data_IF_926623445391
#
_entry.id   IF_926623445391
#
_cell.length_a   1.000
_cell.length_b   1.000
_cell.length_c   1.000
_cell.angle_alpha   90.00
_cell.angle_beta   90.00
_cell.angle_gamma   90.00
#
_symmetry.space_group_name_H-M   'P 1'
#
loop_
_entity.id
_entity.type
_entity.pdbx_description
1 polymer ?
#
# COMPACT_ATOMS: atom_id res chain seq x y z
N UNK A 1 -3.15 -13.39 3.02
CA UNK A 1 -3.26 -12.93 4.60
C UNK A 1 -2.75 -11.76 4.64
N UNK A 2 -1.36 -11.17 3.59
CA UNK A 2 -0.31 -9.75 3.77
C UNK A 2 -0.70 -8.29 3.42
N UNK A 3 -2.08 -8.06 2.93
CA UNK A 3 -1.95 -6.71 2.74
C UNK A 3 -2.52 -5.93 3.47
N UNK A 4 -3.32 -6.46 4.63
CA UNK A 4 -3.53 -5.42 5.47
C UNK A 4 -2.66 -4.43 6.32
N UNK A 5 -0.99 -5.23 6.49
CA UNK A 5 0.05 -4.92 6.81
C UNK A 5 0.27 -3.32 6.51
N UNK A 6 0.87 -3.55 5.03
CA UNK A 6 1.47 -2.10 3.95
C UNK A 6 0.05 -0.75 3.93
N UNK A 7 -0.95 -1.50 3.93
CA UNK A 7 -1.96 -0.27 4.11
C UNK A 7 -1.97 0.07 5.54
N UNK A 8 -2.08 -0.12 6.57
CA UNK A 8 -2.29 0.25 7.91
C UNK A 8 -0.52 1.18 8.26
N UNK A 9 0.74 0.74 7.47
CA UNK A 9 1.79 1.52 7.65
C UNK A 9 1.58 2.81 6.71
N UNK A 10 0.88 2.78 5.07
CA UNK A 10 1.18 3.78 4.14
C UNK A 10 -0.42 5.02 4.80
N UNK A 11 -1.32 4.56 5.14
CA UNK A 11 -2.49 5.67 6.27
C UNK A 11 -1.85 5.94 7.45
N UNK A 12 -1.04 5.46 8.07
CA UNK A 12 -0.69 6.13 9.19
C UNK A 12 0.85 7.01 9.12
N UNK A 13 1.06 6.76 7.74
CA UNK A 13 2.28 8.10 7.40
C UNK A 13 1.39 8.83 6.92
N UNK A 14 0.52 8.99 6.06
CA UNK A 14 -0.08 9.90 5.68
C UNK A 14 -1.01 10.73 6.95
N UNK A 15 -1.37 10.16 7.85
CA UNK A 15 -1.93 10.05 9.06
C UNK A 15 -0.74 11.33 9.75
N UNK A 16 0.02 10.64 9.89
CA UNK A 16 1.48 11.05 10.69
C UNK A 16 1.96 12.68 9.61
N UNK A 17 1.68 12.82 8.62
CA UNK A 17 1.92 13.95 7.53
C UNK A 17 0.89 15.03 8.59
N UNK A 18 -0.40 15.14 7.90
CA UNK A 18 -1.49 15.78 8.65
C UNK A 18 -0.64 16.13 10.19
N UNK A 19 -0.86 15.32 10.81
CA UNK A 19 -0.48 15.42 12.43
C UNK A 19 1.02 16.55 12.51
N UNK A 20 2.20 16.12 11.50
CA UNK A 20 2.84 17.34 11.33
C UNK A 20 3.09 18.82 10.73
N UNK A 21 1.67 18.81 9.62
CA UNK A 21 1.31 19.94 8.99
C UNK A 21 0.36 20.34 10.15
N UNK A 22 -0.13 20.28 11.10
CA UNK A 22 -0.82 20.34 12.01
C UNK A 22 -0.50 21.34 13.26
N UNK A 23 0.83 20.30 13.31
CA UNK A 23 1.45 20.67 15.01
C UNK A 23 2.82 21.48 14.80
N UNK A 24 3.59 21.31 13.47
CA UNK A 24 4.76 21.30 13.04
C UNK A 24 5.95 20.57 14.02
N UNK A 25 5.58 19.98 14.56
CA UNK A 25 6.00 18.40 15.58
C UNK A 25 6.97 17.68 14.54
N UNK A 26 8.32 17.90 14.47
CA UNK A 26 9.62 17.35 13.47
C UNK A 26 9.17 15.85 13.93
N UNK A 27 9.21 15.56 15.21
CA UNK A 27 9.18 13.99 15.40
C UNK A 27 8.18 12.93 14.26
N UNK A 28 6.71 13.75 13.99
CA UNK A 28 5.84 13.39 12.90
C UNK A 28 6.27 13.20 11.65
N UNK A 29 7.37 14.02 10.90
CA UNK A 29 8.09 13.64 9.83
C UNK A 29 9.41 12.65 10.02
N UNK A 30 9.46 12.62 11.12
CA UNK A 30 10.45 11.22 10.97
C UNK A 30 10.11 9.81 11.53
N UNK A 31 8.59 9.75 11.92
CA UNK A 31 7.79 8.99 12.18
C UNK A 31 7.49 8.26 10.30
N UNK A 32 6.87 9.19 9.65
CA UNK A 32 6.12 9.49 8.73
C UNK A 32 7.04 8.47 7.91
N UNK A 33 8.32 8.95 7.82
CA UNK A 33 9.67 8.49 6.96
C UNK A 33 9.95 6.84 7.00
N UNK A 34 10.05 6.49 8.68
CA UNK A 34 9.80 5.30 8.85
C UNK A 34 8.72 4.31 9.07
N UNK A 35 7.44 5.04 8.70
CA UNK A 35 6.17 4.21 8.26
C UNK A 35 6.56 3.90 7.16
N UNK A 36 6.52 4.66 6.13
CA UNK A 36 6.95 4.69 4.57
C UNK A 36 7.50 3.60 4.12
N UNK A 37 8.92 3.38 5.05
CA UNK A 37 9.92 2.59 4.94
C UNK A 37 9.87 1.17 4.91
N UNK A 38 8.63 1.28 6.10
CA UNK A 38 7.68 -0.16 6.85
C UNK A 38 6.89 -0.83 5.89
N UNK A 39 6.25 0.14 5.26
CA UNK A 39 5.10 0.04 4.67
C UNK A 39 6.05 -0.66 3.53
N UNK A 40 6.28 -0.03 2.47
CA UNK A 40 7.21 -0.42 1.17
C UNK A 40 7.89 -1.52 1.44
N UNK A 41 8.54 -2.22 2.45
CA UNK A 41 9.09 -3.68 2.97
C UNK A 41 8.02 -4.81 2.88
N UNK A 42 6.67 -4.39 3.92
CA UNK A 42 5.88 -5.32 4.08
C UNK A 42 5.32 -5.28 2.26
N UNK A 43 4.59 -3.90 1.62
CA UNK A 43 4.18 -4.34 0.62
C UNK A 43 4.94 -5.46 -0.22
N UNK A 44 6.22 -5.59 -0.66
CA UNK A 44 6.96 -5.77 -1.38
C UNK A 44 7.04 -7.90 -0.77
N UNK A 45 6.84 -7.23 0.58
CA UNK A 45 6.34 -9.03 0.81
C UNK A 45 5.30 -9.81 0.62
N UNK A 46 4.17 -8.71 0.51
CA UNK A 46 2.94 -9.13 0.16
C UNK A 46 2.56 -9.56 -1.05
N UNK A 47 3.30 -8.03 -2.38
CA UNK A 47 3.79 -8.95 -3.60
C UNK A 47 4.28 -10.08 -3.98
N UNK A 48 5.03 -10.77 -3.23
CA UNK A 48 5.42 -12.08 -3.22
C UNK A 48 4.62 -12.74 -3.27
N UNK A 49 3.57 -12.58 -2.38
CA UNK A 49 2.40 -13.65 -2.24
C UNK A 49 1.58 -13.33 -3.21
N UNK A 50 1.02 -12.77 -3.31
CA UNK A 50 0.00 -12.53 -4.76
C UNK A 50 0.54 -12.25 -5.88
N UNK A 51 2.14 -12.42 -6.02
CA UNK A 51 2.69 -12.92 -7.44
C UNK A 51 2.67 -14.25 -7.78
N UNK A 52 2.56 -14.95 -6.73
CA UNK A 52 2.91 -16.44 -6.65
C UNK A 52 1.52 -16.55 -6.92
N UNK A 53 0.41 -16.08 -6.26
CA UNK A 53 -0.95 -16.54 -6.68
C UNK A 53 -1.89 -16.16 -8.46
N UNK A 54 -1.28 -15.02 -8.49
CA UNK A 54 -1.66 -14.39 -9.44
C UNK A 54 -1.37 -15.50 -10.67
N UNK A 55 0.46 -15.19 -10.90
CA UNK A 55 1.03 -16.64 -11.84
C UNK A 55 0.29 -17.78 -11.61
N UNK A 56 0.65 -18.33 -10.52
CA UNK A 56 0.57 -19.91 -10.37
C UNK A 56 -1.21 -20.09 -10.92
N UNK A 57 -2.43 -19.55 -10.94
CA UNK A 57 -3.52 -19.45 -11.30
C UNK A 57 -4.08 -18.78 -12.38
N UNK A 58 -4.15 -19.47 -13.64
CA UNK A 58 -5.33 -19.18 -14.95
C UNK A 58 -6.24 -18.27 -14.46
N UNK A 59 -7.30 -19.00 -13.65
CA UNK A 59 -8.51 -18.48 -13.73
C UNK A 59 -8.43 -16.89 -12.41
N UNK A 60 -7.53 -16.88 -11.98
CA UNK A 60 -7.32 -15.64 -10.85
C UNK A 60 -6.98 -14.50 -12.12
N UNK A 61 -6.18 -14.63 -13.52
CA UNK A 61 -5.49 -13.60 -14.00
C UNK A 61 -6.73 -13.16 -14.81
N UNK A 62 -7.67 -14.67 -15.23
CA UNK A 62 -8.76 -14.29 -16.22
C UNK A 62 -10.19 -13.30 -15.33
N UNK A 63 -9.98 -12.57 -13.99
CA UNK A 63 -10.53 -11.77 -13.01
C UNK A 63 -10.11 -10.68 -13.58
N UNK A 64 -10.53 -9.66 -14.15
CA UNK A 64 -10.13 -8.20 -14.71
C UNK A 64 -9.94 -7.52 -13.13
N UNK A 65 -10.95 -7.36 -11.98
CA UNK A 65 -10.41 -6.62 -10.97
C UNK A 65 -8.83 -7.14 -10.33
N UNK A 66 -8.53 -8.27 -10.69
CA UNK A 66 -7.58 -8.95 -10.04
C UNK A 66 -6.26 -8.17 -10.29
N UNK A 67 -6.04 -8.01 -12.06
CA UNK A 67 -5.56 -7.34 -12.55
C UNK A 67 -5.24 -5.88 -12.19
N UNK A 68 -6.62 -4.97 -12.01
CA UNK A 68 -6.43 -4.01 -11.64
C UNK A 68 -6.07 -3.61 -10.01
N UNK A 69 -6.27 -4.39 -9.37
CA UNK A 69 -6.41 -4.54 -7.63
C UNK A 69 -4.01 -4.53 -7.86
N UNK A 70 -3.63 -5.65 -8.58
CA UNK A 70 -2.28 -6.34 -8.49
C UNK A 70 -1.55 -4.55 -9.45
N UNK A 71 -1.70 -4.08 -10.23
CA UNK A 71 -1.20 -3.46 -10.62
C UNK A 71 -1.71 -1.58 -9.71
N UNK A 72 -2.53 -1.66 -9.56
CA UNK A 72 -2.92 -0.67 -8.33
C UNK A 72 -1.65 -0.33 -7.12
N UNK A 73 -1.61 -1.74 -6.56
CA UNK A 73 -0.63 -1.87 -5.10
C UNK A 73 0.62 -1.67 -5.96
N UNK A 74 0.59 -2.13 -7.00
CA UNK A 74 2.43 -1.97 -7.51
C UNK A 74 2.46 -0.79 -7.40
N UNK A 75 1.62 0.48 -8.29
CA UNK A 75 1.79 1.82 -8.18
C UNK A 75 2.08 2.36 -6.77
N UNK A 76 0.91 1.78 -5.95
CA UNK A 76 0.68 2.28 -4.70
C UNK A 76 2.51 2.35 -3.95
N UNK A 77 3.17 1.11 -4.14
CA UNK A 77 4.61 0.79 -3.77
C UNK A 77 5.51 1.73 -4.45
N UNK A 78 5.36 1.62 -5.70
CA UNK A 78 6.41 3.08 -6.23
C UNK A 78 6.23 4.15 -5.49
N UNK A 79 4.89 4.62 -5.43
CA UNK A 79 4.70 5.56 -4.82
C UNK A 79 5.56 6.46 -3.85
N UNK A 80 5.23 5.51 -2.92
CA UNK A 80 5.43 4.96 -1.38
C UNK A 80 6.96 4.97 -1.47
N UNK A 81 7.72 4.31 -2.04
CA UNK A 81 9.23 4.11 -2.49
C UNK A 81 9.58 5.58 -2.60
N UNK A 82 9.13 5.99 -3.70
CA UNK A 82 9.91 7.64 -4.36
C UNK A 82 9.44 8.86 -3.49
N UNK A 83 8.47 8.34 -2.54
CA UNK A 83 8.08 9.21 -1.12
C UNK A 83 9.08 9.34 -0.14
N UNK A 84 9.51 7.78 0.55
CA UNK A 84 10.41 7.61 1.43
C UNK A 84 11.88 7.97 0.59
N UNK A 85 12.12 7.91 -0.29
CA UNK A 85 13.47 8.65 -1.24
C UNK A 85 13.68 9.76 -1.14
N UNK A 86 12.64 10.60 -1.15
CA UNK A 86 12.57 11.77 -0.77
C UNK A 86 13.35 12.29 0.23
N UNK A 87 12.05 11.91 1.38
CA UNK A 87 12.44 12.10 2.63
C UNK A 87 13.94 12.04 3.20
N UNK A 88 14.26 10.59 2.65
CA UNK A 88 15.67 10.15 2.58
C UNK A 88 16.67 10.96 2.68
N UNK A 89 16.52 11.56 1.61
CA UNK A 89 17.55 12.09 0.63
C UNK A 89 17.89 14.00 1.22
N UNK A 90 16.42 14.77 1.28
CA UNK A 90 16.29 15.90 1.70
C UNK A 90 16.20 16.02 3.62
N UNK A 91 16.25 15.15 4.37
CA UNK A 91 15.29 15.07 5.39
C UNK A 91 14.11 14.80 5.78
N UNK A 92 13.62 14.26 6.83
CA UNK A 92 12.00 14.04 6.82
C UNK A 92 11.22 15.16 6.76
N UNK A 93 11.57 16.48 7.50
CA UNK A 93 11.40 17.87 7.56
C UNK A 93 11.12 18.33 5.92
N UNK A 94 11.95 18.51 5.64
CA UNK A 94 11.78 19.25 4.30
C UNK A 94 10.97 17.89 3.13
N UNK A 95 11.34 16.87 3.16
CA UNK A 95 10.68 15.63 2.48
C UNK A 95 9.48 15.45 2.28
N UNK A 96 8.82 16.37 3.32
CA UNK A 96 7.17 15.70 3.48
C UNK A 96 6.56 17.04 2.79
N UNK A 97 6.94 18.67 2.80
CA UNK A 97 6.26 19.63 1.78
C UNK A 97 7.22 19.95 0.80
N UNK A 98 6.98 20.87 -0.65
CA UNK A 98 5.34 20.78 -0.75
C UNK A 98 4.97 18.88 -1.33
N UNK A 99 5.79 17.94 -1.81
CA UNK A 99 5.64 16.90 -2.74
C UNK A 99 5.52 15.87 -1.98
N UNK A 100 5.99 15.46 -1.01
CA UNK A 100 5.47 14.32 -0.64
C UNK A 100 4.20 14.02 0.37
N UNK A 101 3.25 14.89 0.69
CA UNK A 101 2.53 15.05 1.21
C UNK A 101 1.46 14.20 0.34
N UNK A 102 1.36 15.17 -0.84
CA UNK A 102 0.54 15.07 -1.91
C UNK A 102 1.04 13.31 -2.53
N UNK A 103 2.10 12.91 -2.78
CA UNK A 103 2.18 11.26 -2.84
C UNK A 103 1.89 10.54 -1.73
N UNK A 104 1.51 10.73 -0.66
CA UNK A 104 1.13 9.98 0.58
C UNK A 104 -0.38 10.34 0.02
N UNK A 105 -1.13 11.07 -0.13
CA UNK A 105 -2.28 11.68 -0.43
C UNK A 105 -3.00 10.33 -1.36
N UNK A 106 -2.14 10.57 -2.61
CA UNK A 106 -2.65 9.77 -4.03
C UNK A 106 -2.61 8.16 -3.53
N UNK A 107 -1.24 8.18 -2.32
CA UNK A 107 -1.12 6.48 -2.25
C UNK A 107 -2.07 6.00 -1.70
N UNK A 108 -2.60 6.73 -0.53
CA UNK A 108 -3.59 6.39 0.40
C UNK A 108 -5.31 6.37 -0.76
N UNK A 109 -5.24 7.13 -1.68
CA UNK A 109 -6.51 6.94 -2.42
C UNK A 109 -6.68 5.61 -3.20
N UNK A 110 -5.39 5.40 -4.09
CA UNK A 110 -4.69 4.50 -4.84
C UNK A 110 -5.25 2.85 -4.11
N UNK A 111 -4.66 3.06 -2.52
CA UNK A 111 -5.51 1.93 -1.42
C UNK A 111 -6.99 1.60 -1.46
N UNK A 112 -7.60 2.68 -1.34
CA UNK A 112 -8.74 2.64 -0.94
C UNK A 112 -9.42 2.23 -2.41
N UNK A 113 -9.15 2.27 -3.20
CA UNK A 113 -9.74 1.63 -4.56
C UNK A 113 -9.19 0.32 -4.83
N UNK A 114 -7.81 0.26 -4.56
CA UNK A 114 -7.30 -1.45 -4.60
C UNK A 114 -7.69 -2.03 -3.45
N UNK A 115 -8.36 -1.44 -2.46
CA UNK A 115 -8.44 -2.45 -1.80
C UNK A 115 -10.26 -2.72 -1.50
N UNK A 116 -11.08 -2.47 -2.19
CA UNK A 116 -12.35 -2.41 -2.97
C UNK A 116 -12.24 -3.27 -3.98
N UNK A 117 -11.16 -3.31 -4.77
CA UNK A 117 -10.82 -4.50 -5.52
C UNK A 117 -10.82 -5.97 -5.11
N UNK A 118 -9.92 -5.53 -4.27
CA UNK A 118 -9.16 -7.20 -3.45
C UNK A 118 -10.48 -7.48 -2.74
N UNK A 119 -11.30 -6.57 -2.11
CA UNK A 119 -12.82 -7.48 -1.21
C UNK A 119 -13.55 -8.09 -2.38
N UNK A 120 -13.89 -7.46 -3.51
CA UNK A 120 -14.44 -7.95 -4.82
C UNK A 120 -13.67 -9.59 -5.17
N UNK A 121 -12.25 -9.45 -5.37
CA UNK A 121 -11.73 -11.13 -5.63
C UNK A 121 -12.00 -11.87 -4.04
N UNK A 122 -12.07 -11.53 -2.75
CA UNK A 122 -12.18 -12.44 -2.23
C UNK A 122 -13.73 -12.75 -1.84
N UNK A 123 -14.77 -12.06 -1.81
CA UNK A 123 -16.28 -12.36 -1.42
C UNK A 123 -16.89 -12.43 -2.80
N UNK A 124 -16.58 -11.87 -3.67
CA UNK A 124 -17.26 -12.34 -5.35
C UNK A 124 -16.66 -13.59 -6.15
N UNK A 125 -15.58 -13.48 -5.86
CA UNK A 125 -14.69 -14.62 -6.59
C UNK A 125 -13.77 -15.67 -5.91
N UNK A 126 -14.24 -15.72 -4.59
CA UNK A 126 -13.57 -16.72 -3.51
C UNK A 126 -12.20 -16.81 -4.02
N UNK A 127 -11.47 -15.96 -3.81
CA UNK A 127 -10.03 -16.44 -4.32
C UNK A 127 -9.13 -15.99 -2.83
N UNK A 128 -8.77 -17.27 -2.55
CA UNK A 128 -7.81 -17.50 -1.31
C UNK A 128 -8.72 -18.10 -0.20
N UNK A 129 -9.90 -18.79 -0.73
CA UNK A 129 -11.12 -19.57 0.38
C UNK A 129 -10.87 -20.64 0.10
N UNK A 130 -10.20 -21.84 0.54
CA UNK A 130 -10.27 -22.93 0.52
C UNK A 130 -11.52 -23.69 0.59
N UNK A 131 -11.87 -24.15 -0.53
CA UNK A 131 -13.35 -24.90 -0.12
C UNK A 131 -12.88 -26.34 0.86
N UNK A 132 -13.68 -25.96 2.01
CA UNK A 132 -13.51 -27.11 3.12
C UNK A 132 -14.89 -27.73 3.13
N UNK A 133 -15.11 -28.54 2.30
CA UNK A 133 -16.43 -29.29 2.66
C UNK A 133 -17.21 -30.06 1.17
N UNK A 134 -16.82 -30.31 0.65
CA UNK A 134 -17.60 -31.73 -0.51
C UNK A 134 -17.14 -32.63 0.14
N UNK A 135 -17.00 -33.86 1.34
CA UNK A 135 -17.08 -35.16 1.41
C UNK A 135 -18.27 -35.74 1.95
#
# INVERSE_FOLDING_TARGET
MLIPFPVVFLVSAFVSDIVFWSTGAEIWAVVSMWLLGAGVVMALVAALAGFADYFGDSRVRRIGDATQHMVGNLTAVVLALVNWFIRYQSSPVEGVFPFGFWISLITVLLLLFTGWKGWELVYRHRVGVSDQGQV
#
